data_IF_384411614561
#
_entry.id   IF_384411614561
#
_cell.length_a   1.000
_cell.length_b   1.000
_cell.length_c   1.000
_cell.angle_alpha   90.00
_cell.angle_beta   90.00
_cell.angle_gamma   90.00
#
_symmetry.space_group_name_H-M   'P 1'
#
loop_
_entity.id
_entity.type
_entity.pdbx_description
1 polymer ?
#
# COMPACT_ATOMS: atom_id res chain seq x y z
N UNK A 1 -0.04 13.20 5.07
CA UNK A 1 0.91 12.52 6.08
C UNK A 1 -0.47 11.63 6.63
N UNK A 2 -0.80 10.42 6.59
CA UNK A 2 -1.69 9.80 7.36
C UNK A 2 -1.24 10.02 9.16
N UNK A 3 -2.32 10.02 9.83
CA UNK A 3 -2.37 10.54 11.19
C UNK A 3 -1.48 9.47 12.18
N UNK A 4 -1.24 8.15 11.45
CA UNK A 4 -0.47 7.40 12.47
C UNK A 4 0.92 7.62 11.93
N UNK A 5 1.61 8.08 10.91
CA UNK A 5 2.96 8.41 10.47
C UNK A 5 3.09 6.96 9.42
N UNK A 6 2.46 6.46 8.91
CA UNK A 6 3.07 5.13 8.07
C UNK A 6 2.52 5.20 6.73
N UNK A 7 3.65 4.78 5.80
CA UNK A 7 2.59 4.50 4.43
C UNK A 7 1.07 3.87 4.30
N UNK A 8 0.42 4.20 3.56
CA UNK A 8 -0.72 3.45 2.37
C UNK A 8 -0.37 2.96 1.72
N UNK A 9 -0.51 0.98 1.69
CA UNK A 9 -0.33 0.69 0.25
C UNK A 9 -0.89 -0.56 0.37
N UNK A 10 -1.42 -0.51 -1.08
CA UNK A 10 -2.75 -1.81 -1.32
C UNK A 10 -3.84 -0.86 -1.96
N UNK A 11 -4.83 -2.50 -1.79
CA UNK A 11 -5.83 -2.18 -2.66
C UNK A 11 -6.68 -1.28 -1.34
N UNK A 12 -7.90 -0.48 -1.73
CA UNK A 12 -8.54 0.05 -1.25
C UNK A 12 -10.02 -0.41 -0.92
N UNK A 13 -10.00 -1.64 -0.10
CA UNK A 13 -11.11 -2.53 0.08
C UNK A 13 -12.35 -2.11 -0.84
N UNK A 14 -13.56 -1.48 0.36
CA UNK A 14 -14.66 -1.31 -1.03
C UNK A 14 -14.40 -0.93 -2.46
N UNK A 15 -13.68 -0.03 -2.78
CA UNK A 15 -13.40 0.11 -4.10
C UNK A 15 -12.59 -1.18 -5.14
N UNK A 16 -13.42 -2.13 -5.63
CA UNK A 16 -12.76 -3.04 -6.61
C UNK A 16 -11.78 -2.03 -7.44
N UNK A 17 -10.55 -2.67 -7.82
CA UNK A 17 -9.60 -2.05 -8.80
C UNK A 17 -8.97 -1.16 -8.68
N UNK A 18 -9.18 0.10 -7.42
CA UNK A 18 -8.94 0.64 -6.93
C UNK A 18 -7.47 0.33 -5.86
N UNK A 19 -6.66 0.54 -6.44
CA UNK A 19 -5.09 0.65 -5.49
C UNK A 19 -4.61 1.98 -5.19
N UNK A 20 -3.41 2.04 -3.92
CA UNK A 20 -3.41 2.95 -3.08
C UNK A 20 -2.24 3.41 -2.73
N UNK A 21 -0.86 4.28 -3.40
CA UNK A 21 0.60 4.27 -2.07
C UNK A 21 0.89 5.34 -1.86
N UNK A 22 0.62 5.87 -0.78
CA UNK A 22 0.91 7.22 -0.29
C UNK A 22 2.14 7.32 1.01
N UNK A 23 2.81 8.20 0.59
CA UNK A 23 4.33 7.58 1.66
C UNK A 23 4.55 9.57 1.38
N UNK A 24 5.76 9.11 2.63
CA UNK A 24 6.25 10.71 2.66
C UNK A 24 7.67 10.86 1.84
N UNK A 25 8.10 9.35 1.65
CA UNK A 25 9.66 9.52 1.13
C UNK A 25 8.98 8.48 -0.14
N UNK A 26 8.19 9.40 -1.03
CA UNK A 26 7.99 9.34 -2.36
C UNK A 26 9.16 8.76 -3.17
N UNK A 27 10.11 9.58 -3.34
CA UNK A 27 10.97 9.70 -4.48
C UNK A 27 12.30 8.16 -3.89
N UNK A 28 12.68 8.26 -2.29
CA UNK A 28 13.58 7.20 -2.46
C UNK A 28 13.05 5.98 -2.27
N UNK A 29 11.44 5.95 -1.86
CA UNK A 29 11.14 4.57 -1.91
C UNK A 29 10.59 4.11 -3.43
N UNK A 30 10.56 4.99 -3.92
CA UNK A 30 9.35 4.95 -5.35
C UNK A 30 9.97 3.46 -6.14
N UNK A 31 11.09 3.11 -5.83
CA UNK A 31 11.36 1.59 -6.97
C UNK A 31 10.71 0.51 -5.99
N UNK A 32 11.13 0.23 -4.51
CA UNK A 32 10.65 -0.86 -4.16
C UNK A 32 9.20 -0.93 -3.84
N UNK A 33 8.18 0.17 -3.24
CA UNK A 33 7.01 0.25 -3.47
C UNK A 33 6.16 -0.18 -4.65
N UNK A 34 6.98 0.41 -5.57
CA UNK A 34 6.36 0.18 -7.50
C UNK A 34 6.42 -1.29 -7.76
N UNK A 35 7.56 -2.11 -7.36
CA UNK A 35 7.96 -3.39 -7.30
C UNK A 35 6.82 -4.47 -6.57
N UNK A 36 6.84 -4.14 -4.86
CA UNK A 36 6.05 -4.83 -4.39
C UNK A 36 4.57 -4.89 -4.13
N UNK A 37 4.33 -3.36 -4.68
CA UNK A 37 2.26 -2.83 -5.17
C UNK A 37 2.15 -3.70 -6.19
N UNK A 38 3.36 -3.28 -7.27
CA UNK A 38 3.08 -4.40 -9.01
C UNK A 38 2.46 -5.75 -8.37
N UNK A 39 3.76 -6.53 -7.51
CA UNK A 39 3.43 -7.58 -7.01
C UNK A 39 1.97 -8.70 -6.63
N UNK A 40 1.73 -7.41 -5.87
CA UNK A 40 0.29 -7.87 -5.02
C UNK A 40 -0.73 -7.65 -5.94
N UNK A 41 -0.88 -6.51 -7.13
CA UNK A 41 -1.75 -6.37 -8.33
C UNK A 41 -1.83 -7.74 -9.05
N UNK A 42 -0.56 -7.78 -9.54
CA UNK A 42 -0.66 -8.76 -10.96
C UNK A 42 -0.63 -10.01 -10.37
N UNK A 43 -0.28 -10.98 -9.55
CA UNK A 43 -0.61 -11.81 -9.03
C UNK A 43 -1.50 -12.42 -7.84
N UNK A 44 -2.46 -11.11 -7.15
CA UNK A 44 -3.50 -11.22 -6.58
C UNK A 44 -2.85 -11.79 -5.25
N UNK A 45 -1.76 -11.38 -4.55
CA UNK A 45 -1.06 -11.97 -3.52
C UNK A 45 -0.99 -10.99 -2.61
N UNK A 46 -1.04 -11.52 -0.93
CA UNK A 46 -0.61 -10.58 -0.02
C UNK A 46 0.87 -10.52 0.24
N UNK A 47 1.39 -9.49 -0.05
CA UNK A 47 3.02 -9.04 0.07
C UNK A 47 3.02 -8.91 1.28
N UNK A 48 3.85 -9.84 2.46
CA UNK A 48 3.93 -9.59 3.70
C UNK A 48 4.60 -8.40 4.37
N UNK A 49 5.51 -7.74 3.47
CA UNK A 49 6.26 -6.73 3.80
C UNK A 49 5.08 -5.79 4.54
N UNK A 50 3.98 -5.95 3.24
CA UNK A 50 3.09 -4.80 2.99
C UNK A 50 2.07 -4.80 4.07
N UNK A 51 1.96 -5.73 4.86
CA UNK A 51 1.04 -5.94 5.32
C UNK A 51 0.62 -5.11 6.93
N UNK A 52 1.73 -4.28 7.86
CA UNK A 52 1.66 -3.39 8.12
C UNK A 52 1.28 -1.79 7.94
N UNK A 53 1.25 -1.75 6.58
CA UNK A 53 0.68 -0.29 5.80
C UNK A 53 -0.48 -0.90 4.79
N UNK A 54 -1.31 -1.57 5.31
CA UNK A 54 -2.75 -1.69 4.40
C UNK A 54 -3.64 -0.95 5.03
N UNK A 55 -4.69 -0.55 3.74
CA UNK A 55 -5.66 0.76 4.11
C UNK A 55 -6.35 -0.09 5.60
N UNK A 56 -6.80 -1.72 5.51
CA UNK A 56 -6.90 -2.20 6.31
C UNK A 56 -6.41 -1.66 7.87
N UNK A 57 -5.96 -1.44 8.40
CA UNK A 57 -5.46 -0.78 9.93
C UNK A 57 -6.09 -0.17 10.00
N UNK A 58 -6.62 1.05 9.35
CA UNK A 58 -7.53 2.00 9.99
C UNK A 58 -8.83 1.44 9.80
N UNK A 59 -9.44 1.53 11.22
CA UNK A 59 -11.16 1.11 11.40
C UNK A 59 -11.23 2.59 11.38
N UNK A 60 -12.89 2.54 10.84
CA UNK A 60 -13.58 3.54 10.71
C UNK A 60 -14.97 3.01 11.94
#
# INVERSE_FOLDING_TARGET
MPKDGFPILGPAGNCPNLSMAATHRGVTLASILGELVTEGILDRVTVRMLEPYRPSRFHE
#
